data_IF_299352940990
#
_entry.id   IF_299352940990
#
_cell.length_a   1.000
_cell.length_b   1.000
_cell.length_c   1.000
_cell.angle_alpha   90.00
_cell.angle_beta   90.00
_cell.angle_gamma   90.00
#
_symmetry.space_group_name_H-M   'P 1'
#
loop_
_entity.id
_entity.type
_entity.pdbx_description
1 polymer ?
#
# COMPACT_ATOMS: atom_id res chain seq x y z
N UNK A 1 -10.94 8.53 20.74
CA UNK A 1 -9.95 7.83 20.48
C UNK A 1 -10.05 7.99 18.70
N UNK A 2 -9.31 8.55 18.64
CA UNK A 2 -9.18 8.76 16.67
C UNK A 2 -9.02 7.34 16.29
N UNK A 3 -9.60 6.89 15.09
CA UNK A 3 -9.35 6.11 13.96
C UNK A 3 -7.73 5.89 13.28
N UNK A 4 -7.00 5.57 13.70
CA UNK A 4 -6.02 5.05 13.84
C UNK A 4 -5.57 4.70 12.36
N UNK A 5 -5.23 5.63 10.85
CA UNK A 5 -4.94 5.52 9.94
C UNK A 5 -3.65 4.55 9.74
N UNK A 6 -3.78 3.19 9.71
CA UNK A 6 -2.32 2.45 9.40
C UNK A 6 -1.24 3.34 8.20
N UNK A 7 -2.36 3.09 6.89
CA UNK A 7 -1.72 3.30 5.47
C UNK A 7 -0.99 4.87 6.01
N UNK A 8 -0.65 5.04 4.24
CA UNK A 8 -0.24 6.26 3.85
C UNK A 8 -1.78 7.68 3.89
N UNK A 9 -1.67 8.16 4.70
CA UNK A 9 -2.87 9.39 5.03
C UNK A 9 -2.70 10.38 3.40
N UNK A 10 -3.73 9.71 2.56
CA UNK A 10 -4.30 10.19 1.54
C UNK A 10 -5.63 10.90 1.50
N UNK A 11 -6.00 11.69 0.63
CA UNK A 11 -7.23 12.47 0.77
C UNK A 11 -8.01 11.71 -0.37
N UNK A 12 -7.95 11.02 -1.25
CA UNK A 12 -8.66 10.43 -1.97
C UNK A 12 -9.41 9.05 -1.53
N UNK A 13 -10.81 8.96 -1.90
CA UNK A 13 -11.72 7.92 -1.36
C UNK A 13 -12.73 7.52 -2.67
N UNK A 14 -12.48 5.67 -2.53
CA UNK A 14 -12.58 5.37 -1.77
C UNK A 14 -10.86 5.11 -1.66
N UNK A 15 -10.28 4.11 -0.44
CA UNK A 15 -9.23 4.33 -0.45
C UNK A 15 -8.58 3.06 0.37
N UNK A 16 -7.55 1.84 0.69
CA UNK A 16 -7.24 0.61 0.99
C UNK A 16 -6.26 1.33 1.96
N UNK A 17 -5.83 1.92 3.06
CA UNK A 17 -4.31 1.88 3.66
C UNK A 17 -4.24 1.03 4.60
N UNK A 18 -3.30 0.56 4.26
CA UNK A 18 -2.21 -0.65 5.13
C UNK A 18 -0.86 0.06 5.51
N UNK A 19 -0.39 -1.01 6.92
CA UNK A 19 1.59 -1.02 7.06
C UNK A 19 1.22 -2.43 6.94
N UNK A 20 2.35 -2.56 6.27
CA UNK A 20 3.17 -4.09 5.73
C UNK A 20 3.96 -3.95 6.93
N UNK A 21 4.10 -5.21 7.25
CA UNK A 21 5.94 -5.57 8.16
C UNK A 21 6.99 -6.13 7.11
N UNK A 22 7.76 -5.20 7.44
CA UNK A 22 9.07 -5.47 6.70
C UNK A 22 10.24 -6.70 7.03
N UNK A 23 10.05 -7.58 6.61
CA UNK A 23 11.05 -8.23 6.81
C UNK A 23 12.29 -8.93 5.83
N UNK A 24 13.65 -8.11 5.59
CA UNK A 24 14.56 -8.01 4.39
C UNK A 24 13.56 -6.98 3.30
N UNK A 25 13.51 -8.17 2.30
CA UNK A 25 13.08 -7.28 1.07
C UNK A 25 11.70 -8.55 0.77
N UNK A 26 10.76 -8.94 2.21
CA UNK A 26 9.84 -9.72 2.33
C UNK A 26 8.45 -8.57 2.92
N UNK A 27 7.33 -8.41 2.34
CA UNK A 27 6.68 -8.04 2.95
C UNK A 27 5.25 -8.51 3.12
N UNK A 28 4.81 -8.57 4.38
CA UNK A 28 3.51 -9.14 5.26
C UNK A 28 2.78 -8.22 5.52
N UNK A 29 1.57 -8.64 4.80
CA UNK A 29 0.56 -8.18 5.47
C UNK A 29 -0.28 -8.52 6.65
N UNK A 30 -0.63 -7.31 7.19
CA UNK A 30 -1.44 -7.95 8.49
C UNK A 30 -2.91 -7.02 8.61
N UNK A 31 -4.42 -7.60 8.82
CA UNK A 31 -5.07 -7.41 8.80
C UNK A 31 -5.62 -6.23 9.57
N UNK A 32 -5.05 -6.38 11.04
CA UNK A 32 -5.35 -5.74 12.18
C UNK A 32 -4.43 -4.06 11.63
N UNK A 33 -4.10 -4.20 10.78
CA UNK A 33 -3.17 -2.62 10.80
C UNK A 33 -3.61 -2.32 9.21
N UNK A 34 -4.52 -2.61 8.81
CA UNK A 34 -5.29 -2.05 7.38
C UNK A 34 -6.70 -1.26 7.78
N UNK A 35 -7.61 -0.84 6.99
CA UNK A 35 -8.08 0.21 7.08
C UNK A 35 -8.70 0.69 5.73
N UNK A 36 -9.75 0.60 5.65
CA UNK A 36 -10.20 1.21 4.73
C UNK A 36 -11.49 2.57 4.77
N UNK A 37 -11.29 3.40 3.63
CA UNK A 37 -11.88 4.91 3.76
C UNK A 37 -12.96 5.19 2.87
N UNK A 38 -14.28 5.14 2.96
CA UNK A 38 -15.43 4.97 1.93
C UNK A 38 -15.64 3.49 1.98
N UNK A 39 -16.25 3.62 0.68
CA UNK A 39 -17.14 2.13 0.20
C UNK A 39 -16.48 1.52 -1.42
N UNK A 40 -15.69 1.01 -1.60
CA UNK A 40 -15.38 0.16 -2.62
C UNK A 40 -16.92 -0.17 -3.14
N UNK A 41 -17.07 -0.50 -4.19
CA UNK A 41 -18.00 -1.78 -5.04
C UNK A 41 -17.70 -3.02 -5.41
N UNK A 42 -18.71 -3.80 -5.47
CA UNK A 42 -18.02 -5.19 -4.95
C UNK A 42 -17.11 -5.45 -6.81
N UNK A 43 -17.49 -4.77 -7.71
CA UNK A 43 -16.13 -4.86 -8.69
C UNK A 43 -14.80 -4.70 -8.32
N UNK A 44 -14.87 -3.26 -7.67
CA UNK A 44 -13.72 -2.84 -7.08
C UNK A 44 -13.28 -3.84 -5.95
N UNK A 45 -13.48 -4.33 -5.37
CA UNK A 45 -13.16 -5.30 -4.34
C UNK A 45 -12.43 -6.55 -5.03
N UNK A 46 -13.03 -7.64 -6.06
CA UNK A 46 -12.68 -8.55 -6.34
C UNK A 46 -11.18 -7.96 -7.26
N UNK A 47 -11.04 -6.80 -7.73
CA UNK A 47 -10.29 -6.21 -8.76
C UNK A 47 -8.72 -5.74 -7.32
N UNK A 48 -9.51 -5.23 -6.27
CA UNK A 48 -8.33 -5.26 -5.07
C UNK A 48 -7.35 -6.47 -4.75
N UNK A 49 -8.37 -7.40 -4.77
CA UNK A 49 -7.93 -9.26 -4.41
C UNK A 49 -6.89 -9.63 -5.20
N UNK A 50 -7.56 -9.46 -6.43
CA UNK A 50 -6.48 -9.82 -7.90
C UNK A 50 -5.45 -9.11 -8.10
N UNK A 51 -5.23 -7.39 -7.11
CA UNK A 51 -4.02 -6.67 -7.33
C UNK A 51 -3.43 -7.25 -6.83
N UNK A 52 -4.02 -7.23 -5.30
CA UNK A 52 -2.64 -6.47 -4.01
C UNK A 52 -1.63 -7.53 -4.08
N UNK A 53 -1.71 -8.82 -4.34
CA UNK A 53 -0.57 -9.40 -4.67
C UNK A 53 0.62 -9.10 -5.87
N UNK A 54 -0.32 -8.61 -6.78
CA UNK A 54 0.75 -8.07 -7.76
C UNK A 54 1.65 -6.66 -6.83
N UNK A 55 0.75 -5.65 -6.58
CA UNK A 55 1.50 -4.66 -5.52
C UNK A 55 2.45 -4.98 -4.69
N UNK A 56 2.56 -6.27 -3.85
CA UNK A 56 3.44 -7.01 -2.74
C UNK A 56 4.46 -7.40 -3.53
N UNK A 57 4.47 -8.11 -4.43
CA UNK A 57 5.70 -8.62 -5.31
C UNK A 57 6.44 -7.52 -5.92
N UNK A 58 5.35 -6.63 -6.79
CA UNK A 58 6.63 -5.27 -7.33
C UNK A 58 7.20 -4.30 -6.07
N UNK A 59 6.42 -4.12 -4.85
CA UNK A 59 7.53 -3.45 -3.74
C UNK A 59 8.33 -4.27 -3.15
N UNK A 60 8.01 -5.51 -3.11
CA UNK A 60 9.47 -6.54 -2.65
C UNK A 60 10.60 -6.14 -3.64
N UNK A 61 10.29 -6.46 -4.90
CA UNK A 61 11.16 -6.19 -5.90
C UNK A 61 11.71 -4.69 -5.72
N UNK A 62 11.03 -4.05 -5.63
CA UNK A 62 11.70 -2.33 -5.53
C UNK A 62 12.67 -2.03 -3.99
N UNK A 63 12.55 -3.02 -3.18
CA UNK A 63 12.96 -2.86 -1.77
C UNK A 63 13.99 -3.76 -2.32
N UNK A 64 14.56 -4.82 -2.90
CA UNK A 64 15.63 -5.38 -3.51
C UNK A 64 16.49 -4.70 -4.13
N UNK A 65 16.17 -3.71 -5.52
CA UNK A 65 16.28 -2.98 -6.24
C UNK A 65 17.12 -1.87 -5.54
N UNK A 66 16.44 -1.27 -4.60
CA UNK A 66 16.90 -0.24 -3.35
C UNK A 66 15.98 1.39 -4.39
N UNK A 67 15.04 1.04 -5.41
CA UNK A 67 14.01 1.89 -5.31
C UNK A 67 13.05 2.32 -4.37
N UNK A 68 12.87 0.97 -3.46
CA UNK A 68 12.44 1.15 -2.24
C UNK A 68 13.29 0.99 -0.92
N UNK A 69 13.63 2.36 -0.34
CA UNK A 69 14.73 1.95 0.60
C UNK A 69 14.12 1.91 2.30
N UNK A 70 14.35 1.11 2.97
CA UNK A 70 13.75 0.87 4.19
C UNK A 70 14.04 2.56 4.92
N UNK A 71 15.57 3.01 5.40
CA UNK A 71 16.09 4.06 5.49
C UNK A 71 15.96 5.72 4.97
N UNK A 72 15.00 6.03 3.58
CA UNK A 72 14.86 6.83 3.40
C UNK A 72 13.52 7.01 3.14
N UNK A 73 12.78 7.98 3.49
CA UNK A 73 11.55 8.43 2.83
C UNK A 73 11.26 8.46 1.17
N UNK A 74 10.71 8.17 0.86
CA UNK A 74 10.63 8.32 -0.72
C UNK A 74 8.99 7.50 -1.51
N UNK A 75 8.40 8.29 -1.20
CA UNK A 75 7.23 7.54 -1.69
C UNK A 75 6.94 7.08 -3.57
N UNK A 76 6.77 5.93 -3.66
CA UNK A 76 6.69 4.89 -5.30
C UNK A 76 5.11 5.38 -5.40
N UNK A 77 5.22 4.96 -6.74
CA UNK A 77 3.49 4.95 -7.42
C UNK A 77 3.50 4.03 -8.32
N UNK A 78 2.48 3.08 -7.84
CA UNK A 78 2.62 1.85 -8.65
C UNK A 78 1.00 1.77 -9.50
N UNK A 79 0.81 1.59 -10.89
CA UNK A 79 -0.41 0.86 -11.14
C UNK A 79 -0.36 -0.22 -11.81
N UNK A 80 -2.06 -0.74 -11.53
CA UNK A 80 -2.05 -2.32 -12.26
C UNK A 80 -3.52 -1.96 -12.00
N UNK A 81 -4.69 -2.48 -12.91
CA UNK A 81 -5.88 -2.88 -13.37
C UNK A 81 -6.90 -1.53 -12.98
N UNK A 82 -6.43 -0.86 -13.18
CA UNK A 82 -7.53 0.46 -13.09
C UNK A 82 -6.77 0.97 -11.58
N UNK A 83 -6.18 0.79 -10.51
CA UNK A 83 -6.04 0.72 -9.53
C UNK A 83 -4.42 1.60 -9.55
N UNK A 84 -4.45 2.79 -8.22
CA UNK A 84 -3.19 3.30 -8.34
C UNK A 84 -2.75 2.83 -6.65
N UNK A 85 -1.72 2.47 -6.13
CA UNK A 85 -0.86 2.17 -4.91
C UNK A 85 0.30 3.06 -4.77
N UNK A 86 -0.06 4.08 -4.21
CA UNK A 86 1.45 4.94 -3.26
C UNK A 86 1.59 4.05 -2.09
N UNK A 87 3.39 3.97 -2.29
CA UNK A 87 4.13 2.75 -1.10
C UNK A 87 5.33 4.04 -0.92
N UNK A 88 5.73 3.97 0.78
CA UNK A 88 6.76 5.29 1.47
C UNK A 88 7.20 3.89 2.78
N UNK A 89 8.07 3.85 2.76
CA UNK A 89 8.63 3.37 4.12
C UNK A 89 8.62 4.54 5.50
N UNK A 90 8.88 5.53 4.73
CA UNK A 90 9.03 6.49 5.77
C UNK A 90 10.46 6.73 6.57
N UNK A 91 11.20 5.80 6.06
CA UNK A 91 12.28 5.86 6.81
C UNK A 91 12.19 4.84 7.88
N UNK A 92 10.96 3.80 7.66
CA UNK A 92 10.81 3.50 9.30
C UNK A 92 12.21 2.12 9.47
N UNK A 93 12.58 2.07 9.17
CA UNK A 93 13.22 0.59 9.22
C UNK A 93 12.65 -0.59 9.52
N UNK A 94 11.65 -0.77 8.65
CA UNK A 94 10.68 -2.36 9.50
C UNK A 94 9.24 -1.66 9.10
N UNK A 95 8.63 -1.48 8.44
CA UNK A 95 7.59 -1.24 7.56
C UNK A 95 7.38 -0.32 6.04
N UNK A 96 6.46 -0.58 5.45
CA UNK A 96 6.02 -0.37 4.17
C UNK A 96 4.47 0.77 4.41
N UNK A 97 4.24 1.58 4.19
CA UNK A 97 2.92 2.24 4.24
C UNK A 97 2.57 2.35 3.09
N UNK A 98 1.44 2.10 3.33
CA UNK A 98 0.45 1.97 1.19
C UNK A 98 -0.53 2.48 1.14
N UNK A 99 -0.82 2.93 0.18
CA UNK A 99 -2.42 3.65 0.15
C UNK A 99 -2.67 2.75 -1.55
N UNK A 100 -4.22 2.42 -1.45
CA UNK A 100 -4.40 1.91 -2.46
C UNK A 100 -5.71 2.31 -2.94
N UNK A 101 -6.28 3.01 -4.41
CA UNK A 101 -7.61 3.39 -4.61
C UNK A 101 -7.59 3.93 -6.56
N UNK A 102 -8.50 3.58 -6.72
CA UNK A 102 -9.11 3.64 -8.01
C UNK A 102 -7.99 4.69 -8.75
N UNK A 103 -7.63 4.08 -9.39
CA UNK A 103 -6.77 5.17 -10.71
C UNK A 103 -7.70 6.70 -11.48
N UNK A 104 -7.84 7.70 -10.86
CA UNK A 104 -8.57 8.48 -11.07
C UNK A 104 -7.85 8.75 -13.17
N UNK A 105 -9.37 9.08 -13.70
CA UNK A 105 -8.45 9.23 -15.56
C UNK A 105 -8.43 10.34 -15.60
#
# INVERSE_FOLDING_TARGET
MSKITWGLQRDITPRLGARLVQEGNRLHYLADRASMTGKFSDIECRKLDETFPHFIRQMESMLTTGELSSHHAHCVTLYHNDLTCEADTLGSCGYVYIAIYPTQR
#
